data_IF_351900772806
#
_entry.id   IF_351900772806
#
_cell.length_a   1.000
_cell.length_b   1.000
_cell.length_c   1.000
_cell.angle_alpha   90.00
_cell.angle_beta   90.00
_cell.angle_gamma   90.00
#
_symmetry.space_group_name_H-M   'P 1'
#
loop_
_entity.id
_entity.type
_entity.pdbx_description
1 polymer ?
#
# COMPACT_ATOMS: atom_id res chain seq x y z
N UNK A 1 -28.05 -7.64 -34.84
CA UNK A 1 -27.26 -6.93 -33.10
C UNK A 1 -25.86 -7.04 -33.26
N UNK A 2 -26.02 -6.41 -32.18
CA UNK A 2 -24.02 -6.28 -31.88
C UNK A 2 -23.87 -4.89 -32.70
N UNK A 3 -23.94 -4.18 -31.94
CA UNK A 3 -23.72 -2.27 -32.31
C UNK A 3 -23.89 -1.24 -31.00
N UNK A 4 -23.97 -2.11 -30.10
CA UNK A 4 -23.96 -1.57 -28.63
C UNK A 4 -23.01 -1.99 -27.24
N UNK A 5 -21.89 -2.40 -27.40
CA UNK A 5 -21.86 -2.76 -26.35
C UNK A 5 -19.58 -2.66 -26.78
N UNK A 6 -19.75 -1.17 -27.76
CA UNK A 6 -17.94 -1.34 -27.85
C UNK A 6 -17.52 0.15 -27.62
N UNK A 7 -19.07 0.79 -26.93
CA UNK A 7 -18.82 2.44 -26.66
C UNK A 7 -18.34 2.75 -24.94
N UNK A 8 -18.79 1.67 -24.16
CA UNK A 8 -18.50 2.07 -22.41
C UNK A 8 -17.10 1.52 -22.71
N UNK A 9 -15.92 0.65 -23.18
CA UNK A 9 -14.63 0.45 -23.13
C UNK A 9 -13.53 1.35 -23.26
N UNK A 10 -14.45 2.80 -23.95
CA UNK A 10 -13.35 3.64 -24.54
C UNK A 10 -12.83 4.75 -23.48
N UNK A 11 -13.62 5.19 -22.38
CA UNK A 11 -13.95 6.39 -21.52
C UNK A 11 -12.91 5.95 -20.54
N UNK A 12 -12.49 4.86 -20.10
CA UNK A 12 -11.41 4.51 -19.46
C UNK A 12 -10.02 4.32 -19.98
N UNK A 13 -9.63 4.15 -21.17
CA UNK A 13 -8.45 3.59 -21.57
C UNK A 13 -7.58 4.94 -22.00
N UNK A 14 -8.19 6.25 -21.89
CA UNK A 14 -7.02 7.39 -22.69
C UNK A 14 -6.78 8.32 -21.42
N UNK A 15 -6.80 8.15 -20.45
CA UNK A 15 -6.83 9.02 -19.25
C UNK A 15 -5.80 8.20 -18.41
N UNK A 16 -5.24 7.32 -18.52
CA UNK A 16 -3.93 6.37 -18.05
C UNK A 16 -2.22 7.40 -18.08
N UNK A 17 -2.36 7.92 -19.35
CA UNK A 17 -0.67 8.22 -19.44
C UNK A 17 -0.40 9.80 -19.01
N UNK A 18 -1.74 10.63 -19.59
CA UNK A 18 -1.97 12.30 -18.23
C UNK A 18 -1.63 11.66 -17.12
N UNK A 19 -2.35 10.79 -16.62
CA UNK A 19 -2.25 10.86 -14.76
C UNK A 19 -1.32 10.11 -14.56
N UNK A 20 -0.73 9.21 -15.31
CA UNK A 20 0.91 8.79 -14.85
C UNK A 20 1.72 10.21 -15.19
N UNK A 21 1.91 11.09 -15.67
CA UNK A 21 2.67 12.03 -15.81
C UNK A 21 2.43 13.13 -14.80
N UNK A 22 1.22 13.42 -14.20
CA UNK A 22 0.51 14.09 -13.80
C UNK A 22 0.47 14.11 -11.83
N UNK A 23 0.97 13.13 -11.70
CA UNK A 23 1.05 11.92 -10.05
C UNK A 23 2.58 12.11 -10.16
N UNK A 24 3.37 13.61 -9.48
CA UNK A 24 4.76 13.15 -9.19
C UNK A 24 5.11 11.75 -8.16
N UNK A 25 5.90 11.36 -9.11
CA UNK A 25 7.57 10.80 -8.59
C UNK A 25 7.37 9.44 -7.70
N UNK A 26 5.97 8.42 -7.57
CA UNK A 26 6.33 6.84 -6.97
C UNK A 26 5.10 6.50 -6.43
N UNK A 27 3.70 7.55 -5.87
CA UNK A 27 2.66 6.35 -5.55
C UNK A 27 1.52 6.11 -6.66
N UNK A 28 1.12 4.85 -6.10
CA UNK A 28 0.13 4.50 -6.82
C UNK A 28 -1.16 3.80 -6.47
N UNK A 29 -2.16 3.71 -6.68
CA UNK A 29 -3.63 3.34 -5.74
C UNK A 29 -4.08 1.91 -6.63
N UNK A 30 -3.99 0.70 -5.85
CA UNK A 30 -4.55 -0.34 -6.54
C UNK A 30 -5.35 -1.31 -5.98
N UNK A 31 -5.99 -2.24 -6.07
CA UNK A 31 -6.88 -2.80 -5.05
C UNK A 31 -6.25 -4.70 -4.91
N UNK A 32 -5.68 -4.94 -3.68
CA UNK A 32 -5.04 -6.17 -3.48
C UNK A 32 -5.86 -7.20 -2.46
N UNK A 33 -5.97 -8.21 -2.63
CA UNK A 33 -7.03 -8.86 -2.08
C UNK A 33 -8.44 -8.15 -1.45
N UNK A 34 -9.06 -7.62 -2.36
CA UNK A 34 -10.37 -6.52 -1.27
C UNK A 34 -9.88 -5.70 -1.34
N UNK A 35 -9.02 -4.76 -0.67
CA UNK A 35 -8.20 -3.63 -0.06
C UNK A 35 -7.98 -3.02 -1.21
N UNK A 36 -8.53 -1.46 -1.28
CA UNK A 36 -7.62 -0.35 -1.90
C UNK A 36 -6.54 0.06 -0.81
N UNK A 37 -5.34 -0.15 -1.73
CA UNK A 37 -4.09 0.34 -1.11
C UNK A 37 -3.65 1.45 -2.25
N UNK A 38 -2.78 2.69 -1.54
CA UNK A 38 -1.96 3.48 -1.95
C UNK A 38 -0.52 3.40 -1.81
N UNK A 39 0.42 2.55 -2.43
CA UNK A 39 1.43 2.34 -2.55
C UNK A 39 2.26 3.52 -2.91
N UNK A 40 3.58 3.35 -2.44
CA UNK A 40 4.80 4.12 -2.28
C UNK A 40 6.00 3.36 -2.93
N UNK A 41 6.42 3.63 -4.07
CA UNK A 41 8.20 3.11 -4.78
C UNK A 41 9.05 4.24 -3.88
N UNK A 42 8.74 5.38 -3.57
CA UNK A 42 9.90 6.31 -3.66
C UNK A 42 10.52 6.11 -1.86
N UNK A 43 9.91 5.41 -1.11
CA UNK A 43 9.59 4.97 0.80
C UNK A 43 10.76 4.27 0.90
N UNK A 44 11.07 3.01 -0.68
CA UNK A 44 12.12 2.09 0.02
C UNK A 44 12.81 1.79 -1.17
N UNK A 45 14.16 1.15 -1.36
CA UNK A 45 14.89 0.11 -2.24
C UNK A 45 14.66 -0.76 -2.19
N UNK A 46 14.15 -1.68 -3.39
CA UNK A 46 13.96 -3.12 -3.33
C UNK A 46 15.11 -3.67 -3.11
N UNK A 47 16.28 -3.16 -3.64
CA UNK A 47 17.51 -3.91 -3.85
C UNK A 47 17.95 -3.58 -2.15
N UNK A 48 17.72 -2.74 -1.05
CA UNK A 48 18.01 -2.76 -0.16
C UNK A 48 18.27 -4.38 0.73
N UNK A 49 18.95 -4.04 1.69
CA UNK A 49 19.94 -5.42 2.12
C UNK A 49 20.21 -5.38 3.47
N UNK A 50 19.44 -5.67 4.23
CA UNK A 50 18.48 -5.99 6.00
C UNK A 50 20.44 -6.45 6.56
N UNK A 51 20.66 -6.14 7.88
CA UNK A 51 21.31 -7.08 8.55
C UNK A 51 21.43 -8.49 8.69
N UNK A 52 20.51 -9.32 8.27
CA UNK A 52 20.49 -10.46 8.13
C UNK A 52 20.71 -10.94 6.10
N UNK A 53 21.33 -10.23 5.60
CA UNK A 53 21.35 -10.50 4.25
C UNK A 53 20.17 -10.64 3.09
N UNK A 54 19.00 -10.09 3.92
CA UNK A 54 17.78 -10.10 2.77
C UNK A 54 18.00 -8.70 2.06
N UNK A 55 17.44 -9.03 0.67
CA UNK A 55 16.93 -7.63 0.06
C UNK A 55 15.46 -7.36 0.63
N UNK A 56 15.44 -6.10 0.50
CA UNK A 56 13.46 -5.82 0.64
C UNK A 56 12.99 -6.41 -0.15
N UNK A 57 12.94 -6.91 -1.59
CA UNK A 57 12.54 -7.79 -2.70
C UNK A 57 12.04 -9.15 -1.31
N UNK A 58 13.45 -10.21 -1.09
CA UNK A 58 13.11 -11.06 -0.17
C UNK A 58 12.50 -11.01 1.01
N UNK A 59 12.59 -10.17 1.43
CA UNK A 59 11.74 -9.73 3.01
C UNK A 59 10.27 -9.85 2.50
N UNK A 60 9.44 -8.82 1.16
CA UNK A 60 8.41 -9.32 0.90
C UNK A 60 8.02 -10.57 0.21
N UNK A 61 8.63 -11.03 -0.07
CA UNK A 61 8.30 -12.33 -0.25
C UNK A 61 8.24 -13.83 0.59
N UNK A 62 8.47 -13.25 2.05
CA UNK A 62 8.28 -13.68 3.25
C UNK A 62 7.48 -12.86 3.85
N UNK A 63 6.75 -12.26 3.23
CA UNK A 63 5.57 -11.26 3.87
C UNK A 63 5.99 -10.48 4.93
N UNK A 64 7.36 -9.98 5.07
CA UNK A 64 7.81 -9.05 5.69
C UNK A 64 7.47 -7.62 5.28
N UNK A 65 7.37 -6.76 5.94
CA UNK A 65 7.53 -5.11 5.29
C UNK A 65 9.08 -4.89 5.14
N UNK A 66 9.00 -4.55 3.90
CA UNK A 66 10.27 -3.95 3.29
C UNK A 66 11.10 -2.90 4.28
N UNK A 67 12.40 -2.53 4.51
CA UNK A 67 12.80 -1.43 5.37
C UNK A 67 13.09 -0.10 4.36
N UNK A 68 11.84 0.48 4.72
CA UNK A 68 12.14 2.16 4.07
C UNK A 68 13.25 2.62 4.37
N UNK A 69 13.29 3.84 3.76
CA UNK A 69 14.57 5.39 3.62
C UNK A 69 14.84 5.70 4.54
N UNK A 70 13.99 5.59 5.97
CA UNK A 70 14.00 6.05 7.64
C UNK A 70 14.45 4.80 8.62
N UNK A 71 15.27 3.57 7.37
CA UNK A 71 15.85 2.51 8.41
C UNK A 71 14.87 1.20 9.19
N UNK A 72 13.35 1.73 9.00
CA UNK A 72 12.43 1.25 10.04
C UNK A 72 11.49 0.34 8.64
N UNK A 73 11.01 -0.61 9.25
CA UNK A 73 9.94 -1.43 8.52
C UNK A 73 8.80 -0.20 7.94
N UNK A 74 8.55 -0.36 6.91
CA UNK A 74 7.56 -0.07 6.72
C UNK A 74 6.45 -0.28 7.00
N UNK A 75 5.50 1.05 7.88
CA UNK A 75 4.13 0.37 7.69
C UNK A 75 3.02 0.39 7.05
N UNK A 76 1.93 0.04 7.51
CA UNK A 76 0.29 -0.06 6.48
C UNK A 76 -0.43 0.81 7.26
N UNK A 77 -0.70 1.75 7.04
CA UNK A 77 -1.74 2.44 7.70
C UNK A 77 -3.13 2.83 7.37
N UNK A 78 -4.19 2.17 7.97
CA UNK A 78 -5.60 2.17 7.48
C UNK A 78 -6.08 3.73 7.44
N UNK A 79 -6.38 4.18 6.55
CA UNK A 79 -6.84 5.68 6.54
C UNK A 79 -7.98 6.46 7.07
N UNK A 80 -9.22 5.52 7.21
CA UNK A 80 -10.36 5.25 8.13
C UNK A 80 -10.35 4.79 9.35
N UNK A 81 -9.64 4.33 9.38
CA UNK A 81 -9.53 3.04 10.92
C UNK A 81 -10.65 1.97 10.90
N UNK A 82 -10.67 1.15 9.48
CA UNK A 82 -12.18 0.52 9.75
C UNK A 82 -11.16 -0.81 9.05
N UNK A 83 -12.09 -2.50 9.13
CA UNK A 83 -11.33 -3.04 8.72
C UNK A 83 -11.67 -3.64 7.19
N UNK A 84 -12.14 -2.90 6.41
CA UNK A 84 -12.41 -2.97 4.74
C UNK A 84 -12.26 -1.66 4.60
N UNK A 85 -11.72 -0.69 5.05
CA UNK A 85 -11.01 0.83 4.38
C UNK A 85 -9.82 0.68 3.86
N UNK A 86 -9.78 1.57 2.98
CA UNK A 86 -8.71 2.14 2.46
C UNK A 86 -7.11 2.03 3.02
N UNK A 87 -6.12 1.87 2.60
CA UNK A 87 -4.66 1.94 3.43
C UNK A 87 -3.90 2.84 2.81
N UNK A 88 -2.26 2.79 2.88
CA UNK A 88 -1.18 3.37 2.72
C UNK A 88 0.04 2.83 3.44
N UNK A 89 0.75 2.35 2.18
CA UNK A 89 2.40 2.36 2.59
C UNK A 89 2.42 3.74 3.13
N UNK A 90 3.13 3.59 4.83
CA UNK A 90 3.61 5.03 5.24
C UNK A 90 5.49 4.92 6.13
N UNK A 91 6.20 5.45 6.13
CA UNK A 91 7.39 5.89 6.54
C UNK A 91 6.83 5.23 8.41
N UNK A 92 7.98 4.61 8.96
CA UNK A 92 7.45 4.46 10.33
C UNK A 92 7.69 5.80 11.41
N UNK A 93 8.54 6.29 10.71
CA UNK A 93 9.06 7.85 11.56
C UNK A 93 7.98 8.82 11.00
N UNK A 94 7.32 8.48 9.53
CA UNK A 94 6.30 9.52 9.51
C UNK A 94 5.00 9.04 10.29
N UNK A 95 4.79 8.12 10.18
CA UNK A 95 3.25 7.34 10.88
C UNK A 95 3.34 7.75 12.35
N UNK A 96 4.50 7.53 12.78
CA UNK A 96 4.69 8.68 14.10
C UNK A 96 4.54 9.76 14.63
N UNK A 97 5.13 10.57 14.13
CA UNK A 97 5.10 11.66 14.56
C UNK A 97 3.97 12.72 13.98
N UNK A 98 3.37 11.75 13.50
CA UNK A 98 2.05 12.30 12.71
C UNK A 98 1.06 11.53 13.51
N UNK A 99 0.99 10.78 14.52
CA UNK A 99 0.15 9.71 14.83
C UNK A 99 -1.29 10.22 15.23
N UNK A 100 -1.33 11.63 15.85
CA UNK A 100 -2.63 12.07 16.55
C UNK A 100 -3.32 12.92 15.14
N UNK A 101 -2.46 13.20 14.01
CA UNK A 101 -3.29 13.40 12.38
C UNK A 101 -3.75 12.13 12.15
N UNK A 102 -2.98 11.16 12.07
CA UNK A 102 -3.79 9.61 11.37
C UNK A 102 -4.15 8.98 12.10
N UNK A 103 -5.05 9.13 13.35
CA UNK A 103 -5.33 8.32 14.21
C UNK A 103 -7.11 8.95 14.46
N UNK A 104 -8.06 9.05 14.07
CA UNK A 104 -9.29 10.14 14.88
C UNK A 104 -9.84 8.88 16.23
N UNK A 105 -9.22 7.53 15.82
CA UNK A 105 -9.99 6.80 17.35
C UNK A 105 -8.27 6.63 18.01
N UNK A 106 -8.29 7.13 19.09
CA UNK A 106 -6.89 6.33 19.82
C UNK A 106 -6.99 5.60 21.04
N UNK A 107 -8.37 4.88 21.01
CA UNK A 107 -8.78 4.22 21.91
C UNK A 107 -10.49 4.80 23.04
N UNK A 108 -10.70 6.04 22.37
CA UNK A 108 -12.01 6.19 22.36
C UNK A 108 -13.45 5.45 22.06
N UNK A 109 -13.05 4.33 21.14
CA UNK A 109 -14.13 3.41 20.64
C UNK A 109 -13.59 2.30 20.68
N UNK A 110 -14.19 1.27 20.64
CA UNK A 110 -13.62 -0.24 20.54
C UNK A 110 -12.88 -0.11 18.87
N UNK A 111 -11.94 -0.50 18.94
CA UNK A 111 -11.52 -0.94 17.37
C UNK A 111 -12.31 -1.54 16.49
N UNK A 112 -12.59 -0.90 15.18
CA UNK A 112 -13.27 -1.44 13.84
C UNK A 112 -12.27 -2.44 13.15
N UNK A 113 -11.15 -2.50 13.66
CA UNK A 113 -10.36 -3.19 12.75
C UNK A 113 -9.88 -4.58 13.46
N UNK A 114 -10.19 -6.12 12.79
CA UNK A 114 -10.15 -7.06 13.17
C UNK A 114 -8.44 -7.08 12.81
N UNK A 115 -7.24 -7.21 14.00
CA UNK A 115 -6.21 -6.97 13.97
C UNK A 115 -5.66 -8.89 13.08
N UNK A 116 -6.24 -9.31 13.56
CA UNK A 116 -5.74 -11.45 13.29
C UNK A 116 -6.03 -11.51 11.38
N UNK A 117 -7.03 -10.72 11.32
CA UNK A 117 -7.43 -10.94 9.77
C UNK A 117 -6.35 -10.10 8.99
N UNK A 118 -6.03 -8.55 9.47
CA UNK A 118 -5.48 -7.58 9.02
C UNK A 118 -3.82 -8.12 8.77
N UNK A 119 -3.51 -8.61 9.66
CA UNK A 119 -2.18 -9.14 9.65
C UNK A 119 -1.61 -10.67 8.67
N UNK A 120 -2.89 -11.14 8.54
CA UNK A 120 -2.58 -12.16 7.49
C UNK A 120 -2.88 -11.29 6.30
N UNK A 121 -4.23 -10.52 5.89
CA UNK A 121 -4.05 -9.66 4.91
C UNK A 121 -2.59 -9.13 4.30
N UNK A 122 -2.02 -8.32 5.92
CA UNK A 122 -1.20 -7.82 4.93
C UNK A 122 0.42 -8.54 5.17
N UNK A 123 0.63 -9.55 5.55
CA UNK A 123 1.46 -10.55 5.26
C UNK A 123 1.45 -11.22 3.45
N UNK A 124 0.21 -11.38 3.09
CA UNK A 124 -0.19 -11.73 2.01
C UNK A 124 0.16 -10.52 0.79
N UNK A 125 0.01 -8.99 1.36
CA UNK A 125 -0.11 -8.22 0.13
C UNK A 125 1.24 -8.18 0.25
N UNK A 126 2.57 -7.58 1.22
CA UNK A 126 3.87 -7.70 1.12
C UNK A 126 4.68 -9.50 -0.22
N UNK A 127 3.85 -10.34 0.26
CA UNK A 127 4.15 -10.98 -0.95
C UNK A 127 3.88 -10.55 -2.38
N UNK A 128 2.94 -10.18 -2.44
CA UNK A 128 2.51 -9.61 -3.62
C UNK A 128 3.31 -8.57 -4.43
N UNK A 129 3.75 -7.56 -3.13
CA UNK A 129 4.36 -6.44 -3.53
C UNK A 129 5.57 -6.82 -3.54
N UNK A 130 6.33 -8.01 -3.69
CA UNK A 130 7.79 -8.05 -4.51
C UNK A 130 7.54 -8.14 -5.45
N UNK A 131 6.30 -8.65 -6.12
CA UNK A 131 6.38 -8.88 -7.65
C UNK A 131 5.77 -7.71 -7.94
N UNK A 132 4.88 -6.54 -7.69
CA UNK A 132 4.78 -5.17 -8.38
C UNK A 132 4.84 -4.17 -7.73
N UNK A 133 6.05 -4.31 -7.99
CA UNK A 133 6.91 -2.80 -8.20
C UNK A 133 6.84 -1.85 -8.48
N UNK A 134 5.77 -2.06 -9.94
CA UNK A 134 5.48 -0.85 -10.98
C UNK A 134 3.88 -0.16 -10.89
#
# INVERSE_FOLDING_TARGET
MAATQNKLRSIFANNDAAMREALGSGKKTVVVNGKTVTMDNSIFDPNFVDRQGRTNIQRMEQGLAPIGTDGKSINIHHIDQTNNGPVMEIMATEHQQNYSKLHTNIGQAPSQINRSEFNSWRRGYWEWRSHNLD
#
